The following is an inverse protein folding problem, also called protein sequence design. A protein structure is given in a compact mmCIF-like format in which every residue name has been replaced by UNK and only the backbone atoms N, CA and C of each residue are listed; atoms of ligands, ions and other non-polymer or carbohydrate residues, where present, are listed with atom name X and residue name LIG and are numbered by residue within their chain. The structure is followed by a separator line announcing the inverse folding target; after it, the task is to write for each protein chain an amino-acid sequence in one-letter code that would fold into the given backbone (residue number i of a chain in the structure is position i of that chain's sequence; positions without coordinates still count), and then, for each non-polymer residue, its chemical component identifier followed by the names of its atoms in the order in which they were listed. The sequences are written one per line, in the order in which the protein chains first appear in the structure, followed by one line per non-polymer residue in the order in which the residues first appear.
data_IF_669248638742
#
_entry.id   IF_669248638742
#
_cell.length_a   1.000
_cell.length_b   1.000
_cell.length_c   1.000
_cell.angle_alpha   90.00
_cell.angle_beta   90.00
_cell.angle_gamma   90.00
#
_symmetry.space_group_name_H-M   'P 1'
#
loop_
_entity.id
_entity.type
_entity.pdbx_description
1 polymer ?
#
# COMPACT_ATOMS: atom_id res chain seq x y z
N UNK A 1 10.66 -10.37 -15.24
CA UNK A 1 10.87 -8.92 -15.08
C UNK A 1 10.40 -7.84 -13.74
N UNK A 2 8.92 -8.36 -14.15
CA UNK A 2 8.31 -7.89 -12.48
C UNK A 2 8.50 -7.96 -11.45
N UNK A 3 9.29 -9.38 -11.11
CA UNK A 3 10.07 -9.93 -9.49
C UNK A 3 11.25 -8.94 -9.91
N UNK A 4 12.20 -9.06 -10.49
CA UNK A 4 13.28 -8.41 -10.70
C UNK A 4 13.32 -6.77 -10.62
N UNK A 5 12.05 -6.20 -10.68
CA UNK A 5 12.04 -4.73 -10.37
C UNK A 5 11.30 -4.64 -9.25
N UNK A 6 10.48 -5.59 -8.75
CA UNK A 6 10.41 -5.68 -7.41
C UNK A 6 11.48 -6.04 -6.26
N UNK A 7 12.78 -6.64 -6.96
CA UNK A 7 14.03 -6.74 -6.22
C UNK A 7 14.99 -5.65 -6.14
N UNK A 8 14.77 -4.78 -7.14
CA UNK A 8 15.81 -4.10 -7.04
C UNK A 8 15.04 -2.72 -6.11
N UNK A 9 14.04 -2.22 -6.56
CA UNK A 9 13.43 -0.87 -5.53
C UNK A 9 13.29 -1.56 -4.07
N UNK A 10 13.44 -2.73 -3.53
CA UNK A 10 14.00 -3.19 -2.41
C UNK A 10 15.48 -3.32 -1.67
N UNK A 11 16.44 -3.62 -2.45
CA UNK A 11 17.56 -3.14 -2.52
C UNK A 11 18.03 -1.84 -2.54
N UNK A 12 17.76 -0.78 -3.78
CA UNK A 12 17.82 0.63 -3.47
C UNK A 12 17.09 1.15 -1.84
N UNK A 13 16.32 0.53 -1.49
CA UNK A 13 15.67 1.26 -0.17
C UNK A 13 16.89 0.83 0.94
N UNK A 14 16.97 -0.62 0.76
CA UNK A 14 18.40 -1.14 1.78
C UNK A 14 19.21 -1.13 1.85
N UNK A 15 20.32 -0.49 0.65
CA UNK A 15 21.83 -0.81 0.55
C UNK A 15 22.36 0.71 0.61
N UNK A 16 21.62 1.84 0.15
CA UNK A 16 22.04 3.10 -0.47
C UNK A 16 21.64 3.64 0.56
N UNK A 17 21.34 3.36 1.82
CA UNK A 17 21.24 3.71 3.41
C UNK A 17 22.65 3.81 3.80
N UNK A 18 23.07 3.37 3.21
CA UNK A 18 25.00 3.12 3.45
C UNK A 18 26.04 3.51 2.93
N UNK A 19 25.78 4.01 1.38
CA UNK A 19 26.65 4.86 0.75
C UNK A 19 26.79 5.67 -0.54
N UNK A 20 25.17 5.47 -0.71
CA UNK A 20 24.81 7.34 -1.96
C UNK A 20 24.22 7.98 -1.43
N UNK A 21 23.73 9.16 -2.20
CA UNK A 21 22.61 10.06 -2.02
C UNK A 21 21.23 9.75 -2.23
N UNK A 22 20.47 9.68 -0.88
CA UNK A 22 18.89 9.69 -0.11
C UNK A 22 18.06 9.99 -1.62
N UNK A 23 18.69 10.84 -2.45
CA UNK A 23 17.58 11.51 -3.68
C UNK A 23 17.95 10.40 -4.32
N UNK A 24 19.01 9.90 -5.26
CA UNK A 24 19.16 9.08 -5.94
C UNK A 24 18.16 7.78 -5.90
N UNK A 25 18.47 6.87 -4.54
CA UNK A 25 17.78 5.83 -4.18
C UNK A 25 16.31 6.22 -4.31
N UNK A 26 15.81 7.57 -3.65
CA UNK A 26 14.26 7.30 -4.02
C UNK A 26 13.49 7.68 -5.72
N UNK A 27 14.77 8.31 -6.04
CA UNK A 27 14.58 8.50 -7.61
C UNK A 27 14.33 6.68 -8.04
N UNK A 28 15.72 6.22 -8.09
CA UNK A 28 15.63 4.46 -8.37
C UNK A 28 14.24 3.86 -8.23
N UNK A 29 13.90 4.04 -6.78
CA UNK A 29 12.38 3.47 -5.60
C UNK A 29 11.22 3.73 -7.12
N UNK A 30 11.01 4.99 -7.21
CA UNK A 30 9.75 5.92 -7.35
C UNK A 30 9.91 5.23 -9.00
N UNK A 31 11.14 4.79 -9.45
CA UNK A 31 11.08 4.53 -11.37
C UNK A 31 10.68 2.92 -11.43
N UNK A 32 10.99 2.06 -10.19
CA UNK A 32 10.83 0.80 -10.19
C UNK A 32 9.41 0.39 -9.53
N UNK A 33 9.13 1.22 -9.04
CA UNK A 33 7.19 1.28 -8.48
C UNK A 33 6.35 1.20 -9.61
N UNK A 34 7.02 2.27 -10.37
CA UNK A 34 6.40 3.32 -11.17
C UNK A 34 6.17 1.76 -12.45
N UNK A 35 7.48 0.83 -12.63
CA UNK A 35 7.29 -0.20 -13.44
C UNK A 35 6.49 -1.24 -13.14
N UNK A 36 6.83 -1.34 -12.08
CA UNK A 36 5.64 -2.69 -11.23
C UNK A 36 4.10 -2.81 -11.64
N UNK A 37 3.82 -1.18 -11.47
CA UNK A 37 2.82 -0.93 -11.74
C UNK A 37 2.36 -0.72 -13.56
N UNK A 38 3.31 -0.41 -14.16
CA UNK A 38 2.85 -0.80 -15.54
C UNK A 38 3.06 -1.88 -16.27
N UNK A 39 3.81 -2.97 -15.33
CA UNK A 39 3.46 -4.40 -15.48
C UNK A 39 2.48 -5.43 -15.31
N UNK A 40 2.09 -4.59 -14.64
CA UNK A 40 0.84 -5.32 -13.98
C UNK A 40 -0.25 -4.85 -15.04
N UNK A 41 -0.36 -3.59 -14.91
CA UNK A 41 -1.44 -3.49 -15.88
C UNK A 41 -1.82 -3.40 -16.80
N UNK A 42 -0.50 -4.14 -17.76
CA UNK A 42 -0.38 -4.97 -18.89
C UNK A 42 -0.78 -5.93 -19.32
N UNK A 43 -1.61 -6.39 -17.87
CA UNK A 43 -2.43 -8.08 -17.80
C UNK A 43 -4.17 -7.31 -17.17
N UNK A 44 -4.54 -8.31 -17.64
CA UNK A 44 -6.01 -8.21 -17.14
C UNK A 44 -5.72 -8.43 -15.54
N UNK A 45 -7.01 -7.59 -14.69
CA UNK A 45 -6.93 -8.43 -13.12
C UNK A 45 -7.28 -9.84 -13.22
N UNK A 46 -7.82 -10.51 -14.14
CA UNK A 46 -8.24 -12.28 -13.68
C UNK A 46 -7.28 -12.48 -13.65
N UNK A 47 -5.80 -12.68 -14.38
CA UNK A 47 -4.93 -12.84 -14.42
C UNK A 47 -3.61 -13.05 -13.48
N UNK A 48 -4.62 -12.52 -12.30
CA UNK A 48 -3.86 -12.26 -10.61
C UNK A 48 -4.49 -13.24 -10.11
N UNK A 49 -5.41 -13.89 -10.31
CA UNK A 49 -6.19 -14.63 -9.31
C UNK A 49 -5.63 -15.94 -8.39
N UNK A 50 -4.64 -16.06 -9.05
CA UNK A 50 -3.94 -17.16 -8.23
C UNK A 50 -2.42 -17.30 -8.51
N UNK A 51 -1.51 -18.27 -8.13
CA UNK A 51 -0.21 -18.37 -8.57
C UNK A 51 0.98 -16.96 -7.76
N UNK A 52 2.02 -17.53 -8.98
CA UNK A 52 3.10 -16.41 -8.41
C UNK A 52 2.84 -14.89 -8.84
N UNK A 53 1.56 -14.98 -9.66
CA UNK A 53 1.30 -13.62 -9.87
C UNK A 53 0.26 -12.82 -9.04
N UNK A 54 -0.62 -14.00 -8.32
CA UNK A 54 -1.30 -13.46 -7.37
C UNK A 54 -0.36 -12.51 -5.89
N UNK A 55 0.52 -13.72 -5.97
CA UNK A 55 1.41 -13.13 -4.59
C UNK A 55 1.75 -12.12 -4.76
N UNK A 56 2.60 -11.54 -6.02
CA UNK A 56 3.53 -10.33 -6.53
C UNK A 56 2.52 -9.53 -6.39
N UNK A 57 1.14 -9.82 -6.94
CA UNK A 57 0.00 -8.07 -7.10
C UNK A 57 -0.11 -8.25 -5.74
N UNK A 58 -0.38 -9.36 -4.66
CA UNK A 58 -0.98 -8.70 -3.42
C UNK A 58 0.40 -8.22 -2.13
N UNK A 59 1.45 -8.52 -2.66
CA UNK A 59 2.50 -8.01 -2.07
C UNK A 59 2.87 -6.47 -2.39
N UNK A 60 2.58 -6.08 -3.81
CA UNK A 60 3.16 -5.00 -4.37
C UNK A 60 2.14 -3.82 -4.21
N UNK A 61 1.17 -4.07 -3.91
CA UNK A 61 -0.11 -3.58 -3.16
C UNK A 61 0.01 -1.70 -2.39
N UNK A 62 0.95 -2.58 -1.58
CA UNK A 62 0.65 -1.38 -0.04
C UNK A 62 2.24 -0.62 -0.31
N UNK A 63 3.16 -0.91 -1.42
CA UNK A 63 3.83 -0.64 -2.14
C UNK A 63 3.50 0.55 -3.34
N UNK A 64 2.78 0.51 -3.88
CA UNK A 64 2.00 1.24 -4.72
C UNK A 64 0.95 2.37 -4.15
N UNK A 65 0.54 2.31 -3.35
CA UNK A 65 -0.05 2.99 -2.44
C UNK A 65 0.58 4.30 -1.38
N UNK A 66 1.98 3.58 -0.71
CA UNK A 66 2.91 4.71 -0.76
C UNK A 66 3.37 5.51 -2.15
N UNK A 67 3.80 4.72 -3.06
CA UNK A 67 4.20 5.39 -4.25
C UNK A 67 3.37 6.76 -4.84
N UNK A 68 1.47 5.87 -4.71
CA UNK A 68 0.67 6.89 -4.62
C UNK A 68 0.40 8.05 -3.91
N UNK A 69 0.63 8.30 -3.14
CA UNK A 69 0.91 9.03 -1.80
C UNK A 69 2.31 9.98 -1.89
N UNK A 70 3.25 9.50 -2.28
CA UNK A 70 4.18 10.18 -2.53
C UNK A 70 4.26 11.28 -3.49
N UNK A 71 3.72 10.52 -4.97
CA UNK A 71 3.38 11.56 -6.10
C UNK A 71 1.99 12.24 -6.01
N UNK A 72 1.72 12.18 -5.06
CA UNK A 72 -0.11 12.64 -4.82
C UNK A 72 -0.80 12.45 -5.66
N UNK A 73 -1.13 10.53 -6.41
CA UNK A 73 -2.48 11.18 -7.72
C UNK A 73 -3.00 9.56 -7.36
N UNK A 74 -3.89 9.05 -7.47
CA UNK A 74 -4.50 8.01 -7.26
C UNK A 74 -4.01 6.65 -7.97
N UNK A 75 -4.32 5.83 -7.13
CA UNK A 75 -3.56 4.48 -7.63
C UNK A 75 -4.74 3.47 -8.10
N UNK A 76 -4.20 3.05 -9.65
CA UNK A 76 -4.74 2.22 -10.54
C UNK A 76 -5.32 1.40 -9.67
N UNK A 77 -4.96 0.65 -8.95
CA UNK A 77 -5.16 -0.55 -7.48
C UNK A 77 -6.29 -0.31 -7.31
N UNK A 78 -6.49 1.33 -6.74
CA UNK A 78 -7.59 1.55 -5.74
C UNK A 78 -9.07 1.00 -6.88
N UNK A 79 -9.00 1.29 -8.19
CA UNK A 79 -10.42 0.57 -8.68
C UNK A 79 -10.96 -0.40 -8.32
N UNK A 80 -12.51 -0.84 -8.38
CA UNK A 80 -13.41 -2.50 -7.49
C UNK A 80 -12.67 -3.41 -8.45
N UNK A 81 -12.86 -3.32 -10.05
CA UNK A 81 -12.07 -4.38 -10.76
C UNK A 81 -10.50 -4.87 -9.60
N UNK A 82 -9.92 -4.37 -9.51
CA UNK A 82 -8.45 -4.82 -8.94
C UNK A 82 -8.70 -4.78 -7.31
N UNK A 83 -9.56 -4.36 -6.52
CA UNK A 83 -9.80 -4.71 -5.67
C UNK A 83 -10.52 -5.90 -5.11
N UNK A 84 -11.54 -6.43 -6.32
CA UNK A 84 -12.31 -7.82 -6.51
C UNK A 84 -11.70 -9.08 -7.32
N UNK A 85 -12.05 -8.98 -8.42
CA UNK A 85 -11.37 -9.88 -9.24
C UNK A 85 -10.18 -10.79 -9.47
N UNK A 86 -8.73 -10.18 -8.44
CA UNK A 86 -7.78 -10.99 -8.18
C UNK A 86 -7.84 -11.72 -7.46
N UNK A 87 -9.16 -11.40 -6.37
CA UNK A 87 -9.33 -12.19 -4.91
C UNK A 87 -10.30 -13.16 -4.96
N UNK A 88 -11.06 -13.75 -6.16
CA UNK A 88 -12.38 -14.36 -6.37
C UNK A 88 -11.58 -15.47 -6.14
N UNK A 89 -10.50 -16.23 -6.52
CA UNK A 89 -10.09 -17.92 -6.34
C UNK A 89 -9.52 -17.85 -4.91
N UNK A 90 -8.46 -17.01 -4.30
CA UNK A 90 -7.48 -16.81 -3.42
C UNK A 90 -8.53 -15.27 -2.33
N UNK A 91 -9.52 -15.77 -0.98
CA UNK A 91 -9.35 -14.34 -0.49
C UNK A 91 -8.59 -13.97 0.26
N UNK A 92 -8.94 -12.61 0.70
CA UNK A 92 -8.15 -11.53 1.26
C UNK A 92 -7.84 -11.96 2.70
N UNK A 93 -6.25 -12.08 2.05
CA UNK A 93 -5.70 -11.76 3.92
C UNK A 93 -5.63 -10.64 4.82
N UNK A 94 -6.16 -10.80 6.03
CA UNK A 94 -5.81 -9.07 6.60
C UNK A 94 -4.71 -7.66 6.12
N UNK A 95 -3.92 -8.37 5.41
CA UNK A 95 -2.64 -7.56 5.03
C UNK A 95 -3.47 -7.00 3.61
N UNK A 96 -4.32 -7.54 2.90
CA UNK A 96 -4.81 -7.44 1.79
C UNK A 96 -6.12 -6.13 2.04
N UNK A 97 -6.86 -6.25 2.86
CA UNK A 97 -8.13 -5.60 3.78
C UNK A 97 -7.15 -4.24 3.84
N UNK A 98 -6.20 -4.23 4.60
CA UNK A 98 -5.00 -2.88 4.64
C UNK A 98 -5.15 -2.19 3.84
N UNK A 99 -4.22 -3.17 2.64
CA UNK A 99 -3.90 -2.36 1.67
C UNK A 99 -5.02 -1.72 0.60
N UNK A 100 -6.17 -2.30 0.60
CA UNK A 100 -7.26 -1.95 -0.13
C UNK A 100 -7.76 -0.35 0.52
N UNK A 101 -7.69 -0.16 1.83
CA UNK A 101 -8.00 0.76 2.31
C UNK A 101 -6.61 2.11 1.93
N UNK A 102 -5.48 1.92 2.02
CA UNK A 102 -4.39 2.30 2.02
C UNK A 102 -4.19 2.97 0.49
N UNK A 103 -4.60 2.04 -0.48
CA UNK A 103 -4.76 2.36 -1.71
C UNK A 103 -6.10 3.85 -2.26
N UNK A 104 -6.75 3.96 -1.33
CA UNK A 104 -7.35 4.84 -1.49
C UNK A 104 -7.58 6.47 -0.89
N UNK A 105 -6.32 6.49 -0.40
CA UNK A 105 -5.27 7.58 0.19
C UNK A 105 -5.13 8.52 -0.50
N UNK A 106 -3.93 8.30 -1.50
CA UNK A 106 -3.75 8.96 -2.67
C UNK A 106 -4.72 10.03 -3.08
N UNK A 107 -5.75 9.25 -3.46
CA UNK A 107 -7.16 10.01 -4.31
C UNK A 107 -7.58 10.93 -3.92
N UNK A 108 -7.62 10.74 -1.75
CA UNK A 108 -8.19 11.74 -1.39
C UNK A 108 -7.19 12.90 -1.06
N UNK A 109 -5.48 12.57 -0.53
CA UNK A 109 -5.29 13.91 -1.18
C UNK A 109 -4.56 14.42 -2.20
N UNK A 110 -5.07 14.05 -3.71
CA UNK A 110 -5.38 14.85 -4.67
C UNK A 110 -6.36 15.49 -4.62
N UNK A 111 -7.84 14.83 -4.06
CA UNK A 111 -8.97 16.14 -4.02
C UNK A 111 -8.85 16.77 -3.45
N UNK A 112 -7.79 16.90 -2.00
CA UNK A 112 -7.19 18.21 -0.88
C UNK A 112 -6.71 18.61 -1.63
N UNK A 113 -5.69 18.69 -2.14
CA UNK A 113 -5.40 19.41 -2.99
C UNK A 113 -5.68 20.43 -4.02
N UNK A 114 -6.46 19.61 -4.93
CA UNK A 114 -7.82 20.45 -5.84
C UNK A 114 -8.24 21.29 -5.09
N UNK A 115 -8.98 21.08 -3.82
CA UNK A 115 -10.07 22.09 -2.95
C UNK A 115 -9.43 23.20 -2.64
N UNK A 116 -7.82 22.91 -2.43
CA UNK A 116 -6.92 23.95 -1.69
C UNK A 116 -6.85 25.03 -2.74
N UNK A 117 -6.74 24.52 -4.19
CA UNK A 117 -6.19 25.04 -5.45
C UNK A 117 -7.79 26.14 -5.77
N UNK A 118 -8.93 25.70 -5.30
CA UNK A 118 -10.23 25.71 -6.23
C UNK A 118 -10.25 27.28 -5.40
N UNK A 119 -10.77 27.95 -6.64
CA UNK A 119 -11.11 30.06 -6.08
C UNK A 119 -12.38 29.75 -5.39
N UNK A 120 -13.43 29.36 -6.29
CA UNK A 120 -14.95 29.34 -5.76
C UNK A 120 -14.85 28.63 -4.92
N UNK A 121 -15.85 29.66 -3.84
CA UNK A 121 -16.07 29.22 -2.38
C UNK A 121 -17.22 28.18 -2.36
N UNK A 122 -18.22 28.34 -3.41
CA UNK A 122 -19.16 27.21 -3.16
C UNK A 122 -18.80 25.65 -3.76
N UNK A 123 -17.65 25.67 -4.53
CA UNK A 123 -17.05 24.66 -5.15
C UNK A 123 -16.26 23.59 -3.98
N UNK A 124 -15.35 24.41 -3.38
CA UNK A 124 -14.27 24.14 -2.35
C UNK A 124 -15.00 24.04 -1.46
N UNK A 125 -16.30 24.28 -1.30
CA UNK A 125 -17.03 23.85 0.18
C UNK A 125 -17.72 22.62 0.11
N UNK A 126 -18.51 21.86 -1.41
CA UNK A 126 -19.14 21.15 -2.09
C UNK A 126 -17.54 19.67 -1.76
N UNK A 127 -16.57 20.33 -2.21
CA UNK A 127 -15.13 19.31 -2.35
C UNK A 127 -14.95 18.86 -0.92
N UNK A 128 -15.10 19.86 -0.12
CA UNK A 128 -14.24 19.50 1.26
C UNK A 128 -15.39 18.49 1.79
N UNK A 129 -16.42 18.79 1.83
CA UNK A 129 -17.52 17.90 2.24
C UNK A 129 -17.55 16.68 2.06
N UNK A 130 -17.32 16.28 0.68
CA UNK A 130 -16.91 15.42 -0.07
C UNK A 130 -15.57 14.46 0.46
N UNK A 131 -14.49 15.42 0.18
CA UNK A 131 -13.35 14.84 1.12
C UNK A 131 -13.77 14.52 2.67
N UNK A 132 -14.09 15.42 3.76
CA UNK A 132 -14.44 14.93 5.26
C UNK A 132 -15.37 13.43 5.01
N UNK A 133 -16.66 13.06 4.07
CA UNK A 133 -17.16 12.06 4.01
C UNK A 133 -16.23 10.69 3.79
N UNK A 134 -15.49 10.89 2.63
CA UNK A 134 -14.40 9.69 2.62
C UNK A 134 -13.25 9.63 3.45
N UNK A 135 -12.87 10.35 4.31
CA UNK A 135 -11.58 10.12 5.62
C UNK A 135 -12.70 9.95 6.18
N UNK A 136 -13.70 9.93 6.95
CA UNK A 136 -14.28 8.93 7.94
C UNK A 136 -14.73 8.07 7.08
N UNK A 137 -15.26 7.75 6.18
CA UNK A 137 -15.16 6.36 5.83
C UNK A 137 -13.99 5.51 5.73
N UNK A 138 -13.10 5.95 5.56
CA UNK A 138 -11.35 5.36 5.79
C UNK A 138 -11.24 4.91 6.74
N UNK A 139 -11.27 6.21 7.98
CA UNK A 139 -11.18 5.90 9.30
C UNK A 139 -12.33 4.86 9.64
N UNK A 140 -13.24 4.78 9.85
CA UNK A 140 -14.26 3.89 10.01
C UNK A 140 -13.71 2.46 9.38
N UNK A 141 -13.41 2.77 8.23
CA UNK A 141 -12.89 0.90 7.63
C UNK A 141 -11.36 0.93 8.15
N UNK A 142 -10.67 1.61 8.62
CA UNK A 142 -9.63 1.28 9.26
C UNK A 142 -9.52 1.14 10.91
N UNK A 143 -10.14 1.37 11.68
CA UNK A 143 -10.87 0.99 12.62
C UNK A 143 -11.48 -0.34 12.96
N UNK A 144 -12.46 -0.77 11.90
CA UNK A 144 -13.12 -1.96 11.67
C UNK A 144 -11.82 -3.38 11.62
N UNK A 145 -10.95 -2.88 10.82
CA UNK A 145 -10.02 -4.23 10.56
C UNK A 145 -8.97 -4.30 11.80
N UNK A 146 -8.34 -2.68 12.35
CA UNK A 146 -7.68 -3.01 13.88
C UNK A 146 -8.74 -3.71 15.00
N UNK A 147 -9.96 -3.27 14.81
CA UNK A 147 -10.81 -3.97 16.17
C UNK A 147 -10.83 -5.71 16.00
N UNK A 148 -11.00 -6.25 14.10
CA UNK A 148 -11.48 -7.59 14.22
C UNK A 148 -9.71 -8.34 13.83
N UNK A 149 -8.84 -7.46 13.81
CA UNK A 149 -8.00 -7.96 12.94
C UNK A 149 -6.23 -7.38 13.76
N UNK A 150 -6.17 -6.65 13.27
CA UNK A 150 -5.12 -5.66 14.39
C UNK A 150 -4.50 -6.41 15.67
N UNK A 151 -5.68 -6.52 16.38
CA UNK A 151 -5.55 -7.49 18.08
C UNK A 151 -4.90 -8.63 17.66
N UNK A 152 -5.38 -9.53 16.62
CA UNK A 152 -4.62 -11.13 16.62
C UNK A 152 -3.21 -10.52 15.95
N UNK A 153 -3.07 -9.87 14.96
CA UNK A 153 -1.76 -9.93 14.56
C UNK A 153 -0.89 -9.60 15.96
N UNK A 154 -0.99 -8.31 16.50
CA UNK A 154 -0.49 -7.64 17.46
C UNK A 154 0.60 -8.52 18.61
N UNK A 155 -1.15 -9.81 19.09
CA UNK A 155 -0.70 -10.63 20.19
C UNK A 155 0.08 -11.55 19.23
N UNK A 156 0.03 -12.00 17.94
CA UNK A 156 0.99 -12.96 17.56
C UNK A 156 2.29 -12.00 17.46
N UNK A 157 2.65 -10.99 17.20
CA UNK A 157 3.77 -10.46 16.90
C UNK A 157 4.66 -10.07 18.45
N UNK A 158 3.51 -10.16 19.07
CA UNK A 158 4.22 -10.15 21.00
C UNK A 158 4.75 -11.43 20.96
N UNK A 159 4.16 -12.24 20.83
CA UNK A 159 4.52 -13.75 21.29
C UNK A 159 5.70 -14.51 20.31
N UNK A 160 5.82 -13.59 19.38
CA UNK A 160 6.98 -13.60 18.14
C UNK A 160 8.38 -13.24 19.00
N UNK A 161 8.14 -11.84 19.25
CA UNK A 161 9.30 -11.06 19.31
C UNK A 161 9.46 -11.69 21.28
N UNK A 162 9.15 -11.93 21.70
CA UNK A 162 9.13 -12.32 23.20
C UNK A 162 9.51 -13.74 23.36
N UNK A 163 9.34 -14.91 22.59
CA UNK A 163 10.30 -16.11 22.31
C UNK A 163 11.37 -16.01 21.38
N UNK A 164 11.59 -14.44 20.72
CA UNK A 164 13.32 -15.12 20.47
C UNK A 164 14.13 -13.77 21.66
N UNK A 165 13.73 -12.82 22.32
CA UNK A 165 14.23 -12.34 23.38
C UNK A 165 14.56 -13.47 24.46
N UNK A 166 13.51 -14.50 24.95
CA UNK A 166 14.30 -15.67 25.71
C UNK A 166 15.01 -16.65 25.22
N UNK A 167 14.89 -17.07 23.39
CA UNK A 167 15.98 -17.94 22.99
C UNK A 167 17.32 -16.98 23.43
N UNK A 168 17.70 -15.66 23.07
CA UNK A 168 18.66 -15.26 22.89
C UNK A 168 19.45 -15.10 24.43
N UNK A 169 18.61 -14.56 25.55
CA UNK A 169 18.92 -15.12 26.48
C UNK A 169 19.35 -16.52 27.09
N UNK A 170 18.96 -17.73 26.78
CA UNK A 170 19.78 -18.66 27.00
C UNK A 170 20.85 -19.63 26.00
N UNK A 171 21.10 -18.85 24.92
CA UNK A 171 22.43 -19.14 24.36
C UNK A 171 23.81 -18.28 24.46
N UNK A 172 23.62 -17.42 25.24
CA UNK A 172 25.02 -16.90 26.25
C UNK A 172 25.91 -16.84 27.67
N UNK A 173 25.29 -18.21 27.76
CA UNK A 173 25.96 -19.06 28.65
C UNK A 173 26.71 -20.57 28.34
#
# INVERSE_FOLDING_TARGET
MLVASALLGIFELSYEYSVGSVEVAHQAWVTHTAGNAALILSREPREYKNGYSHMLFSDLRIVQAFFGMRICRPCPFAAQEWKTVPFEDIPKSPKDIIADITLELPELYSDLKSAKACLQDDERLAQLETIASKSWLLDFRLRTWEATTGLQIREFVKSKIAAEFSTTAMSSE
#
